data_IF_201455634071
#
_entry.id   IF_201455634071
#
_cell.length_a   1.000
_cell.length_b   1.000
_cell.length_c   1.000
_cell.angle_alpha   90.00
_cell.angle_beta   90.00
_cell.angle_gamma   90.00
#
_symmetry.space_group_name_H-M   'P 1'
#
loop_
_entity.id
_entity.type
_entity.pdbx_description
1 polymer ?
#
# COMPACT_ATOMS: atom_id res chain seq x y z
N UNK A 1 -24.62 53.39 55.35
CA UNK A 1 -23.46 52.72 55.59
C UNK A 1 -21.94 53.44 54.72
N UNK A 2 -21.26 53.69 55.55
CA UNK A 2 -19.88 54.19 55.04
C UNK A 2 -18.84 53.46 54.63
N UNK A 3 -18.30 52.94 53.69
CA UNK A 3 -17.16 52.10 53.61
C UNK A 3 -16.20 52.45 52.28
N UNK A 4 -14.91 52.71 52.66
CA UNK A 4 -13.84 52.88 52.08
C UNK A 4 -13.29 52.01 51.09
N UNK A 5 -13.53 52.38 49.33
CA UNK A 5 -13.48 51.56 48.56
C UNK A 5 -11.84 50.93 48.02
N UNK A 6 -11.82 49.86 48.74
CA UNK A 6 -10.45 49.60 48.44
C UNK A 6 -9.96 48.89 47.35
N UNK A 7 -10.40 50.09 46.05
CA UNK A 7 -9.84 49.82 45.12
C UNK A 7 -8.85 48.64 44.43
N UNK A 8 -7.66 49.18 45.39
CA UNK A 8 -6.75 48.67 45.05
C UNK A 8 -6.07 46.67 45.09
N UNK A 9 -7.06 46.08 46.36
CA UNK A 9 -7.49 45.54 46.79
C UNK A 9 -8.34 44.33 46.18
N UNK A 10 -9.59 44.70 45.56
CA UNK A 10 -10.76 44.14 44.92
C UNK A 10 -11.40 45.55 43.93
N UNK A 11 -12.42 44.40 42.97
CA UNK A 11 -13.74 45.23 42.34
C UNK A 11 -14.42 45.56 43.65
N UNK A 12 -15.55 47.03 42.91
CA UNK A 12 -16.68 47.63 43.77
C UNK A 12 -17.46 45.83 44.25
N UNK A 13 -18.19 45.56 45.34
CA UNK A 13 -18.93 44.71 45.61
C UNK A 13 -18.02 42.95 45.13
N UNK A 14 -16.72 43.14 44.82
CA UNK A 14 -16.21 42.07 44.86
C UNK A 14 -15.93 41.28 46.38
N UNK A 15 -15.71 39.91 46.21
CA UNK A 15 -16.07 38.63 47.61
C UNK A 15 -14.35 38.34 47.45
N UNK A 16 -13.69 38.74 46.83
CA UNK A 16 -12.36 38.06 46.35
C UNK A 16 -11.45 39.21 45.83
N UNK A 17 -10.23 39.44 46.63
CA UNK A 17 -8.88 39.99 46.29
C UNK A 17 -9.06 39.66 45.00
N UNK A 18 -7.52 40.87 44.16
CA UNK A 18 -7.13 40.69 42.90
C UNK A 18 -6.44 39.37 42.37
N UNK A 19 -5.74 39.11 43.49
CA UNK A 19 -4.94 37.81 43.57
C UNK A 19 -5.25 36.46 43.41
N UNK A 20 -5.95 36.58 44.64
CA UNK A 20 -7.24 35.75 44.37
C UNK A 20 -7.95 35.58 42.99
N UNK A 21 -8.52 36.09 42.57
CA UNK A 21 -9.20 36.20 40.68
C UNK A 21 -8.25 35.31 40.09
N UNK A 22 -6.76 36.02 40.17
CA UNK A 22 -6.12 35.61 39.17
C UNK A 22 -5.23 34.30 39.41
N UNK A 23 -5.49 33.78 40.60
CA UNK A 23 -4.66 32.64 41.03
C UNK A 23 -5.77 31.59 40.40
N UNK A 24 -7.15 32.17 40.89
CA UNK A 24 -8.27 31.55 40.20
C UNK A 24 -8.29 31.14 38.74
N UNK A 25 -7.92 32.40 37.62
CA UNK A 25 -7.98 32.22 36.83
C UNK A 25 -6.46 31.39 35.91
N UNK A 26 -5.43 31.69 36.71
CA UNK A 26 -4.47 30.31 36.33
C UNK A 26 -4.58 29.32 36.14
N UNK A 27 -5.05 28.55 37.48
CA UNK A 27 -5.53 27.49 37.81
C UNK A 27 -6.42 26.61 36.80
N UNK A 28 -7.13 27.53 36.84
CA UNK A 28 -8.75 27.01 35.77
C UNK A 28 -8.44 27.45 34.09
N UNK A 29 -7.24 27.97 33.75
CA UNK A 29 -6.58 28.11 32.20
C UNK A 29 -5.88 26.64 31.75
N UNK A 30 -5.83 25.97 32.84
CA UNK A 30 -4.64 24.44 32.81
C UNK A 30 -5.60 23.31 32.98
N UNK A 31 -6.17 23.11 33.43
CA UNK A 31 -7.51 22.38 34.14
C UNK A 31 -9.05 22.30 33.72
N UNK A 32 -9.33 21.51 33.81
CA UNK A 32 -10.61 21.27 33.68
C UNK A 32 -11.43 22.40 34.92
N UNK A 33 -12.54 22.62 34.47
CA UNK A 33 -13.30 23.30 35.56
C UNK A 33 -13.37 22.73 37.32
N UNK A 34 -13.76 21.34 36.96
CA UNK A 34 -13.86 20.56 38.38
C UNK A 34 -12.45 19.88 38.93
N UNK A 35 -11.49 19.83 38.52
CA UNK A 35 -10.17 19.40 38.61
C UNK A 35 -9.71 20.96 39.15
N UNK A 36 -10.05 22.09 38.28
CA UNK A 36 -9.77 23.38 39.29
C UNK A 36 -10.23 23.92 40.24
N UNK A 37 -11.94 23.62 40.73
CA UNK A 37 -12.43 24.25 41.53
C UNK A 37 -11.81 23.15 43.37
N UNK A 38 -11.55 21.61 43.09
CA UNK A 38 -10.68 20.92 43.73
C UNK A 38 -9.32 21.10 44.22
N UNK A 39 -8.59 21.39 43.11
CA UNK A 39 -7.09 22.23 43.79
C UNK A 39 -7.26 23.45 44.00
N UNK A 40 -7.68 24.23 43.75
CA UNK A 40 -7.94 25.66 44.27
C UNK A 40 -8.74 25.55 45.99
N UNK A 41 -9.76 24.50 46.61
CA UNK A 41 -10.23 24.66 47.41
C UNK A 41 -8.85 23.53 48.47
N UNK A 42 -7.43 22.70 47.88
CA UNK A 42 -6.68 22.22 49.42
C UNK A 42 -5.71 23.55 49.06
N UNK A 43 -6.06 25.29 48.44
CA UNK A 43 -4.84 25.95 48.20
C UNK A 43 -6.26 27.31 49.34
N UNK A 44 -6.94 26.52 50.35
CA UNK A 44 -8.28 27.17 50.79
C UNK A 44 -9.04 28.17 50.15
N UNK A 45 -8.89 28.42 48.89
CA UNK A 45 -9.48 29.37 47.70
C UNK A 45 -10.94 28.51 47.36
N UNK A 46 -12.23 29.27 47.99
CA UNK A 46 -13.53 28.72 47.54
C UNK A 46 -13.50 28.79 46.12
N UNK A 47 -13.87 28.62 45.26
CA UNK A 47 -14.29 28.92 43.72
C UNK A 47 -15.29 27.41 43.22
N UNK A 48 -16.56 27.54 43.09
CA UNK A 48 -16.92 26.31 42.65
C UNK A 48 -16.48 26.26 40.88
N UNK A 49 -16.72 25.03 40.14
CA UNK A 49 -16.27 24.66 38.98
C UNK A 49 -17.44 25.46 37.90
N UNK A 50 -18.49 26.14 38.28
CA UNK A 50 -18.97 27.22 37.88
C UNK A 50 -18.41 28.91 37.69
N UNK A 51 -17.89 28.85 39.03
CA UNK A 51 -17.22 30.19 39.33
C UNK A 51 -15.87 30.15 38.51
N UNK A 52 -15.11 29.15 37.99
CA UNK A 52 -13.85 29.12 37.76
C UNK A 52 -14.64 29.40 35.84
N UNK A 53 -15.27 28.56 35.53
CA UNK A 53 -15.53 29.06 34.02
C UNK A 53 -16.42 30.16 33.72
N UNK A 54 -17.05 30.68 34.41
CA UNK A 54 -17.34 32.15 34.74
C UNK A 54 -16.17 33.22 34.51
N UNK A 55 -15.58 33.19 35.21
CA UNK A 55 -13.99 33.79 35.28
C UNK A 55 -13.35 33.83 33.98
N UNK A 56 -13.34 32.40 33.69
CA UNK A 56 -12.54 32.60 31.95
C UNK A 56 -13.32 32.78 31.17
N UNK A 57 -14.60 32.75 30.96
CA UNK A 57 -15.56 33.36 29.75
C UNK A 57 -15.37 34.55 29.92
N UNK A 58 -15.26 35.46 31.24
CA UNK A 58 -14.71 37.08 31.07
C UNK A 58 -13.56 37.54 30.40
N UNK A 59 -12.73 36.48 30.47
CA UNK A 59 -11.09 36.37 29.89
C UNK A 59 -11.30 36.43 28.41
N UNK A 60 -12.22 35.72 27.55
CA UNK A 60 -12.27 35.59 26.49
C UNK A 60 -13.01 36.47 25.65
N UNK A 61 -13.91 37.24 26.14
CA UNK A 61 -14.83 37.98 25.31
C UNK A 61 -14.58 38.67 24.36
N UNK A 62 -13.33 39.06 24.09
CA UNK A 62 -13.07 40.00 22.99
C UNK A 62 -11.55 39.12 22.66
N UNK A 63 -11.57 39.51 21.18
CA UNK A 63 -10.13 39.22 21.11
C UNK A 63 -9.55 39.96 21.38
N UNK A 64 -7.77 39.78 21.44
CA UNK A 64 -6.78 41.12 22.04
C UNK A 64 -6.69 42.12 20.61
N UNK A 65 -6.58 43.13 21.22
CA UNK A 65 -6.32 43.98 21.19
C UNK A 65 -4.87 44.25 19.87
N UNK A 66 -4.71 44.22 19.04
CA UNK A 66 -3.07 43.74 18.22
C UNK A 66 -3.51 44.10 16.51
N UNK A 67 -3.41 45.05 16.20
CA UNK A 67 -3.46 46.03 14.71
C UNK A 67 -2.64 46.74 14.41
N UNK A 68 -1.27 45.56 14.68
CA UNK A 68 0.43 45.98 14.07
C UNK A 68 0.58 44.43 13.14
N UNK A 69 0.31 43.48 13.34
CA UNK A 69 1.01 41.95 12.56
C UNK A 69 0.85 42.67 10.74
N UNK A 70 1.42 43.03 10.65
CA UNK A 70 1.52 42.73 9.33
C UNK A 70 2.31 41.28 8.28
N UNK A 71 2.66 39.96 8.87
CA UNK A 71 2.39 38.62 8.35
C UNK A 71 1.15 37.79 9.74
N UNK A 72 0.72 37.33 9.25
CA UNK A 72 -0.62 36.50 9.75
C UNK A 72 -0.72 34.44 8.74
N UNK A 73 -1.26 34.30 9.93
CA UNK A 73 -1.57 32.47 9.18
C UNK A 73 -3.29 32.51 10.24
N UNK A 74 -3.38 31.93 8.97
CA UNK A 74 -5.41 31.75 9.14
C UNK A 74 -5.38 30.16 9.36
N UNK A 75 -5.59 29.63 9.83
CA UNK A 75 -6.27 28.48 10.26
C UNK A 75 -7.50 27.65 10.91
N UNK A 76 -7.74 26.69 10.38
CA UNK A 76 -9.05 26.30 11.22
C UNK A 76 -9.11 26.04 12.69
N UNK A 77 -9.75 26.05 13.40
CA UNK A 77 -9.77 26.23 14.70
C UNK A 77 -10.88 25.20 15.15
N UNK A 78 -10.78 23.86 15.91
CA UNK A 78 -11.81 23.17 16.49
C UNK A 78 -12.76 23.42 17.20
N UNK A 79 -13.59 23.91 18.12
CA UNK A 79 -14.41 24.14 19.31
C UNK A 79 -14.56 23.08 19.57
N UNK A 80 -15.20 22.33 18.72
CA UNK A 80 -15.82 20.76 18.62
C UNK A 80 -15.42 20.14 17.35
N UNK A 81 -14.40 19.24 17.56
CA UNK A 81 -14.20 17.96 16.77
C UNK A 81 -15.30 17.68 15.80
N UNK A 82 -15.26 18.07 14.60
CA UNK A 82 -16.39 17.38 13.82
C UNK A 82 -18.10 17.92 13.91
N UNK A 83 -17.91 18.99 14.75
CA UNK A 83 -19.25 20.06 14.53
C UNK A 83 -19.22 21.03 14.42
N UNK A 84 -18.22 22.02 15.24
CA UNK A 84 -18.19 23.18 15.57
C UNK A 84 -17.05 24.11 15.07
N UNK A 85 -16.27 24.29 13.84
CA UNK A 85 -15.46 25.14 13.87
C UNK A 85 -14.99 26.76 13.91
N UNK A 86 -14.38 27.23 14.24
CA UNK A 86 -14.02 28.54 14.04
C UNK A 86 -12.11 28.78 13.18
N UNK A 87 -11.73 29.99 12.67
CA UNK A 87 -10.96 30.53 12.13
C UNK A 87 -9.87 30.92 13.47
N UNK A 88 -8.76 30.60 13.58
CA UNK A 88 -7.55 31.51 14.66
C UNK A 88 -6.85 32.04 13.87
N UNK A 89 -6.40 33.28 14.00
CA UNK A 89 -5.44 34.57 13.31
C UNK A 89 -4.19 34.29 14.72
N UNK A 90 -3.46 33.93 13.85
CA UNK A 90 -1.91 34.03 14.52
C UNK A 90 -0.73 34.89 13.94
N UNK A 91 -0.36 35.99 14.89
CA UNK A 91 0.95 36.80 14.22
C UNK A 91 1.99 35.56 14.15
N UNK A 92 2.57 36.04 12.83
CA UNK A 92 3.33 34.97 12.39
C UNK A 92 4.52 34.93 13.11
N UNK A 93 5.17 36.32 13.49
CA UNK A 93 6.65 37.31 14.05
C UNK A 93 6.68 36.57 15.93
N UNK A 94 5.17 36.90 16.24
CA UNK A 94 5.01 36.29 17.71
C UNK A 94 4.96 34.74 17.77
N UNK A 95 4.62 34.43 17.23
CA UNK A 95 3.92 32.79 17.02
C UNK A 95 2.39 33.00 18.20
N UNK A 96 1.71 34.12 18.35
CA UNK A 96 0.58 34.62 19.14
C UNK A 96 -0.43 34.63 18.52
N UNK A 97 -1.70 34.03 19.08
CA UNK A 97 -2.94 34.02 19.10
C UNK A 97 -3.48 35.56 18.90
N UNK A 98 -3.59 36.23 17.90
CA UNK A 98 -4.50 37.72 17.65
C UNK A 98 -5.99 37.81 17.64
N UNK A 99 -6.34 36.45 17.37
CA UNK A 99 -7.92 36.45 16.70
C UNK A 99 -8.56 34.99 16.85
N UNK A 100 -9.55 34.86 17.42
CA UNK A 100 -10.73 33.57 17.24
C UNK A 100 -11.59 34.22 16.05
N UNK A 101 -11.99 33.43 15.46
CA UNK A 101 -13.33 34.15 14.84
C UNK A 101 -13.96 33.20 14.40
N UNK A 102 -15.19 33.08 15.23
CA UNK A 102 -16.71 32.46 15.31
C UNK A 102 -16.73 32.51 13.41
N UNK A 103 -16.81 31.95 12.60
CA UNK A 103 -17.13 31.65 10.89
C UNK A 103 -17.99 30.47 10.95
N UNK A 104 -19.41 30.81 10.57
CA UNK A 104 -19.62 29.31 9.56
C UNK A 104 -20.21 30.04 8.31
N UNK A 105 -20.02 31.60 7.61
CA UNK A 105 -20.31 31.89 6.76
C UNK A 105 -19.27 32.70 5.84
N UNK A 106 -18.25 32.71 6.38
CA UNK A 106 -16.90 34.00 5.94
C UNK A 106 -17.38 35.60 6.72
N UNK A 107 -18.26 35.71 6.79
CA UNK A 107 -18.44 37.08 7.68
C UNK A 107 -17.62 38.12 8.83
N UNK A 108 -17.44 36.66 9.67
CA UNK A 108 -16.45 36.85 10.80
C UNK A 108 -14.75 37.70 10.06
N UNK A 109 -14.25 36.78 9.33
CA UNK A 109 -13.20 36.54 8.51
C UNK A 109 -13.33 38.00 8.05
N UNK A 110 -14.18 38.41 6.87
CA UNK A 110 -14.02 39.77 5.80
C UNK A 110 -14.19 40.87 6.92
N UNK A 111 -15.18 41.25 8.16
CA UNK A 111 -15.14 42.11 9.12
C UNK A 111 -13.28 42.35 9.48
N UNK A 112 -12.81 41.05 9.88
CA UNK A 112 -11.68 40.86 10.73
C UNK A 112 -10.47 41.91 9.76
N UNK A 113 -10.53 41.31 8.54
CA UNK A 113 -9.83 41.77 7.20
C UNK A 113 -9.89 42.95 6.85
N UNK A 114 -11.19 44.11 7.02
CA UNK A 114 -11.64 44.75 6.78
C UNK A 114 -10.70 46.01 7.68
N UNK A 115 -10.76 45.50 9.22
CA UNK A 115 -10.56 46.05 10.42
C UNK A 115 -8.75 46.32 10.21
N UNK A 116 -8.06 45.39 9.45
CA UNK A 116 -7.00 44.61 9.32
C UNK A 116 -5.94 45.12 7.93
N UNK A 117 -6.14 46.19 7.18
CA UNK A 117 -5.57 46.46 6.34
C UNK A 117 -4.13 46.72 6.06
N UNK A 118 -3.36 46.17 7.01
CA UNK A 118 -2.07 46.70 7.01
C UNK A 118 -1.40 45.15 7.07
N UNK A 119 -1.88 44.55 6.82
CA UNK A 119 -1.71 42.85 6.49
C UNK A 119 -0.86 42.95 5.23
N UNK A 120 0.27 41.91 4.51
CA UNK A 120 1.04 42.23 3.57
C UNK A 120 0.85 40.78 3.21
N UNK A 121 1.40 39.73 4.42
CA UNK A 121 1.48 38.20 3.99
C UNK A 121 0.43 37.60 5.32
N UNK A 122 -0.59 36.63 4.08
CA UNK A 122 -1.03 35.58 4.76
C UNK A 122 -0.38 33.93 4.50
N UNK A 123 -0.38 33.46 5.71
CA UNK A 123 0.04 31.82 5.65
C UNK A 123 -1.30 31.46 5.97
N UNK A 124 -2.03 30.34 4.91
CA UNK A 124 -3.13 29.69 5.05
C UNK A 124 -3.02 28.48 4.32
N UNK A 125 -4.26 27.36 5.02
CA UNK A 125 -4.41 26.67 4.00
C UNK A 125 -4.74 26.57 2.69
N UNK A 126 -5.66 25.06 2.26
CA UNK A 126 -5.57 25.21 0.73
C UNK A 126 -7.23 25.46 0.95
N UNK A 127 -8.41 25.91 1.97
CA UNK A 127 -9.50 26.14 2.08
C UNK A 127 -10.05 27.28 0.82
N UNK A 128 -11.18 27.06 0.04
CA UNK A 128 -11.72 27.94 -1.21
C UNK A 128 -11.85 29.20 -0.11
N UNK A 129 -12.82 29.12 0.82
CA UNK A 129 -13.41 29.87 1.70
C UNK A 129 -12.31 31.11 2.11
N UNK A 130 -11.40 30.76 2.80
CA UNK A 130 -10.00 31.58 3.13
C UNK A 130 -9.92 32.87 1.42
N UNK A 131 -9.34 31.92 0.46
CA UNK A 131 -8.94 32.61 -0.87
C UNK A 131 -9.98 33.47 -1.41
N UNK A 132 -11.28 33.02 -1.24
CA UNK A 132 -12.23 33.99 -1.85
C UNK A 132 -12.48 35.16 -0.80
N UNK A 133 -12.41 34.97 0.85
CA UNK A 133 -12.42 36.13 1.48
C UNK A 133 -11.25 36.96 1.14
N UNK A 134 -10.08 36.92 1.44
CA UNK A 134 -8.79 37.63 0.79
C UNK A 134 -9.00 38.03 -0.04
N UNK A 135 -8.83 37.48 -1.18
CA UNK A 135 -9.60 37.98 -2.58
C UNK A 135 -10.35 39.09 -2.91
N UNK A 136 -11.60 39.01 -1.87
CA UNK A 136 -12.36 40.05 -1.94
C UNK A 136 -12.31 41.29 -1.30
N UNK A 137 -11.10 40.95 -0.28
CA UNK A 137 -11.20 42.13 1.26
C UNK A 137 -10.00 42.59 0.79
N UNK A 138 -8.75 41.88 0.66
CA UNK A 138 -7.15 42.68 0.41
C UNK A 138 -6.61 41.71 -0.40
N UNK A 139 -6.61 42.39 -2.10
CA UNK A 139 -6.49 41.15 -3.38
C UNK A 139 -5.28 41.60 -2.61
N UNK A 140 -4.76 42.79 -2.35
CA UNK A 140 -3.07 42.87 -2.42
C UNK A 140 -2.01 41.90 -1.81
N UNK A 141 -2.53 41.21 -0.89
CA UNK A 141 -1.83 40.62 0.19
C UNK A 141 -1.48 39.07 -0.90
N UNK A 142 -0.41 39.15 -0.34
CA UNK A 142 0.71 37.89 -0.79
C UNK A 142 -0.15 36.56 0.31
N UNK A 143 -0.66 36.24 -0.23
CA UNK A 143 -0.91 34.31 0.02
C UNK A 143 0.05 33.50 -0.05
N UNK A 144 0.15 32.37 0.94
CA UNK A 144 1.21 31.55 1.19
C UNK A 144 0.91 30.28 1.62
N UNK A 145 0.81 29.15 1.03
CA UNK A 145 0.38 28.32 1.80
C UNK A 145 0.96 28.10 2.45
N UNK A 146 0.63 27.24 3.98
CA UNK A 146 0.99 26.73 5.02
C UNK A 146 1.97 25.14 4.74
N UNK A 147 3.14 25.14 4.99
CA UNK A 147 3.78 23.87 4.99
C UNK A 147 3.66 22.61 5.56
N UNK A 148 2.96 22.57 6.36
CA UNK A 148 2.30 21.32 7.43
C UNK A 148 0.83 20.72 6.16
N UNK A 149 -0.12 22.08 5.74
CA UNK A 149 -0.43 21.59 4.48
C UNK A 149 -0.15 20.76 2.99
N UNK A 150 0.90 21.81 2.83
CA UNK A 150 1.60 20.76 1.66
C UNK A 150 2.76 19.44 2.05
N UNK A 151 2.84 19.39 2.99
CA UNK A 151 3.77 18.22 3.48
C UNK A 151 2.44 17.36 3.84
N UNK A 152 1.44 17.24 4.28
CA UNK A 152 0.28 16.68 4.39
C UNK A 152 -0.39 16.22 3.00
N UNK A 153 -0.83 17.13 2.71
CA UNK A 153 -1.41 16.37 1.40
C UNK A 153 -0.44 15.99 0.55
N UNK A 154 0.62 15.93 -0.16
CA UNK A 154 1.62 14.70 -0.08
C UNK A 154 2.01 13.71 0.52
N UNK A 155 2.34 13.39 2.07
CA UNK A 155 1.66 11.87 2.63
C UNK A 155 0.87 11.66 2.53
N UNK A 156 -0.96 12.33 2.21
CA UNK A 156 -2.03 11.85 2.34
C UNK A 156 -1.72 11.21 0.66
N UNK A 157 -1.67 11.58 -0.45
CA UNK A 157 -1.17 11.60 -1.82
C UNK A 157 -0.84 10.12 -1.69
N UNK A 158 0.39 9.71 -0.89
CA UNK A 158 1.35 8.69 -1.63
C UNK A 158 1.01 7.99 -0.27
N UNK A 159 0.38 7.86 0.59
CA UNK A 159 0.05 6.49 1.35
C UNK A 159 -0.66 5.46 0.52
N UNK A 160 -1.79 5.81 -0.07
CA UNK A 160 -2.41 4.85 -1.05
C UNK A 160 -1.29 3.81 -2.01
N UNK A 161 -0.77 4.50 -2.99
CA UNK A 161 0.35 4.05 -3.39
C UNK A 161 1.00 3.01 -2.65
N UNK A 162 1.67 3.60 -2.22
CA UNK A 162 2.59 2.56 -1.58
C UNK A 162 1.77 1.16 -0.32
N UNK A 163 0.42 1.74 0.20
CA UNK A 163 0.14 0.48 0.38
C UNK A 163 -1.00 -0.17 -0.83
N UNK A 164 -0.32 -0.03 -2.19
CA UNK A 164 -0.88 -0.79 -3.25
C UNK A 164 0.42 -1.51 -3.87
N UNK A 165 1.68 -0.89 -3.36
CA UNK A 165 2.62 -1.49 -4.23
C UNK A 165 2.97 -2.89 -2.94
N UNK A 166 2.44 -2.59 -1.52
CA UNK A 166 2.83 -3.49 -0.40
C UNK A 166 1.88 -4.70 -0.65
N UNK A 167 0.58 -4.34 -1.18
CA UNK A 167 -0.85 -5.28 -2.02
C UNK A 167 -0.31 -6.24 -3.17
N UNK A 168 0.52 -5.70 -4.33
CA UNK A 168 1.12 -5.92 -5.35
C UNK A 168 1.95 -7.26 -5.12
N UNK A 169 2.76 -7.36 -4.15
CA UNK A 169 4.07 -8.14 -3.93
C UNK A 169 3.20 -9.23 -3.31
N UNK A 170 1.99 -9.30 -2.88
CA UNK A 170 1.06 -10.88 -2.77
C UNK A 170 0.23 -11.28 -3.31
N UNK A 171 1.13 -11.25 -5.23
CA UNK A 171 0.19 -11.73 -5.95
C UNK A 171 0.57 -13.11 -5.76
N UNK A 172 -0.84 -14.28 -6.06
CA UNK A 172 -1.01 -15.75 -5.87
C UNK A 172 -0.50 -15.94 -7.05
N UNK A 173 0.14 -16.91 -6.91
CA UNK A 173 0.63 -17.80 -8.45
C UNK A 173 -0.53 -18.81 -8.86
N UNK A 174 -0.55 -18.80 -9.67
CA UNK A 174 -1.74 -19.61 -10.59
C UNK A 174 -0.86 -20.98 -10.74
N UNK A 175 -1.81 -22.12 -10.39
CA UNK A 175 -1.35 -23.30 -11.10
C UNK A 175 -1.05 -23.59 -12.33
N UNK A 176 0.22 -23.69 -12.61
CA UNK A 176 0.53 -24.78 -14.13
C UNK A 176 -0.27 -25.77 -13.90
N UNK A 177 -0.59 -26.10 -15.52
CA UNK A 177 -1.18 -27.38 -16.02
C UNK A 177 -0.17 -27.80 -17.63
N UNK A 178 0.04 -28.73 -18.00
CA UNK A 178 0.61 -28.92 -19.24
C UNK A 178 -0.47 -28.39 -20.07
N UNK A 179 0.33 -27.56 -21.29
CA UNK A 179 -0.85 -27.74 -22.85
C UNK A 179 -0.92 -29.22 -23.11
N UNK A 180 -2.04 -29.20 -24.18
CA UNK A 180 -2.10 -30.44 -24.92
C UNK A 180 -0.94 -31.17 -25.46
N UNK A 181 -0.20 -30.51 -26.31
CA UNK A 181 0.74 -31.23 -26.97
C UNK A 181 1.90 -31.76 -25.84
N UNK A 182 2.65 -31.00 -24.52
CA UNK A 182 3.30 -31.19 -23.85
C UNK A 182 2.69 -32.63 -23.05
N UNK A 183 1.57 -32.81 -23.11
CA UNK A 183 0.72 -33.82 -21.79
C UNK A 183 0.80 -34.86 -22.68
N UNK A 184 0.32 -34.72 -23.84
CA UNK A 184 0.27 -35.53 -25.22
C UNK A 184 1.74 -36.64 -25.11
N UNK A 185 2.74 -35.68 -25.47
CA UNK A 185 4.12 -36.05 -25.27
C UNK A 185 4.61 -36.59 -23.97
N UNK A 186 4.36 -36.17 -23.02
CA UNK A 186 4.55 -37.04 -21.59
C UNK A 186 3.54 -38.49 -21.16
N UNK A 187 2.32 -38.27 -21.64
CA UNK A 187 1.41 -39.89 -21.68
C UNK A 187 2.35 -40.81 -22.53
N UNK A 188 2.76 -40.09 -23.67
CA UNK A 188 3.48 -40.92 -24.81
C UNK A 188 4.62 -41.79 -24.25
N UNK A 189 5.41 -40.73 -23.68
CA UNK A 189 7.10 -41.28 -23.24
C UNK A 189 6.11 -42.45 -22.00
N UNK A 190 5.37 -42.53 -21.13
CA UNK A 190 5.16 -43.49 -19.87
C UNK A 190 4.67 -44.58 -20.39
N UNK A 191 3.41 -44.20 -21.83
CA UNK A 191 3.42 -45.41 -22.46
C UNK A 191 4.40 -45.87 -23.20
N UNK A 192 5.86 -45.69 -24.00
CA UNK A 192 6.65 -46.36 -24.51
C UNK A 192 7.28 -46.69 -23.47
N UNK A 193 7.44 -46.40 -22.29
CA UNK A 193 9.01 -46.75 -20.93
C UNK A 193 7.74 -48.22 -19.81
N UNK A 194 6.73 -48.94 -20.78
CA UNK A 194 6.13 -49.54 -20.27
C UNK A 194 6.88 -51.34 -20.91
N UNK A 195 6.62 -52.07 -20.25
CA UNK A 195 6.93 -53.49 -20.81
C UNK A 195 8.38 -53.68 -19.34
N UNK A 196 8.77 -54.78 -19.96
CA UNK A 196 10.15 -55.46 -19.65
C UNK A 196 11.35 -54.88 -20.13
N UNK A 197 12.46 -54.94 -19.50
CA UNK A 197 13.57 -54.02 -19.88
C UNK A 197 14.11 -54.51 -21.70
N UNK A 198 14.03 -55.79 -21.89
CA UNK A 198 14.12 -55.73 -23.42
C UNK A 198 13.49 -55.41 -24.52
N UNK A 199 11.68 -55.63 -24.33
CA UNK A 199 10.76 -54.65 -24.81
C UNK A 199 10.63 -52.89 -24.99
N UNK A 200 11.15 -52.64 -24.09
CA UNK A 200 12.17 -50.98 -23.96
C UNK A 200 12.89 -50.70 -24.21
N UNK A 201 14.11 -51.45 -24.15
CA UNK A 201 15.38 -51.38 -25.63
C UNK A 201 15.06 -51.71 -26.96
N UNK A 202 14.30 -52.47 -27.30
CA UNK A 202 13.73 -52.21 -28.54
C UNK A 202 12.73 -51.52 -29.17
N UNK A 203 11.91 -50.90 -28.44
CA UNK A 203 10.88 -49.97 -28.33
C UNK A 203 12.23 -48.00 -28.91
N UNK A 204 12.83 -48.25 -28.03
CA UNK A 204 13.67 -47.31 -27.99
C UNK A 204 14.54 -47.28 -29.10
N UNK A 205 14.97 -48.26 -29.56
CA UNK A 205 16.05 -48.49 -30.38
C UNK A 205 15.45 -48.02 -32.24
N UNK A 206 13.72 -48.95 -32.25
CA UNK A 206 13.22 -48.46 -33.24
C UNK A 206 12.30 -46.85 -33.32
N UNK A 207 12.17 -45.90 -32.23
CA UNK A 207 12.21 -44.72 -32.57
C UNK A 207 13.10 -43.94 -32.87
N UNK A 208 14.26 -44.37 -32.33
CA UNK A 208 15.65 -43.77 -32.36
C UNK A 208 15.93 -43.55 -33.90
N UNK A 209 16.12 -45.37 -34.47
CA UNK A 209 15.94 -45.56 -35.91
C UNK A 209 15.20 -44.88 -36.98
N UNK A 210 13.84 -44.56 -36.46
CA UNK A 210 13.14 -43.44 -37.24
C UNK A 210 13.20 -42.45 -37.29
N UNK A 211 13.43 -41.64 -35.98
CA UNK A 211 14.09 -40.27 -35.88
C UNK A 211 15.03 -39.80 -37.10
N UNK A 212 16.40 -41.08 -36.84
CA UNK A 212 17.93 -40.61 -37.82
C UNK A 212 17.39 -41.33 -39.42
N UNK A 213 16.54 -42.25 -39.40
CA UNK A 213 16.15 -42.25 -41.19
C UNK A 213 14.98 -41.33 -41.25
N UNK A 214 14.33 -40.30 -40.78
CA UNK A 214 13.71 -39.01 -41.41
C UNK A 214 14.61 -37.39 -40.94
N UNK A 215 15.56 -38.05 -40.32
CA UNK A 215 16.84 -37.23 -40.54
C UNK A 215 17.79 -36.94 -42.40
N UNK A 216 17.33 -38.04 -42.72
CA UNK A 216 18.03 -38.12 -44.06
C UNK A 216 19.02 -39.71 -43.97
N UNK A 217 19.24 -39.99 -42.69
CA UNK A 217 20.43 -41.33 -42.39
C UNK A 217 19.78 -42.21 -43.30
N UNK A 218 21.52 -43.10 -43.78
CA UNK A 218 21.29 -45.07 -44.56
C UNK A 218 20.60 -45.94 -43.52
N UNK A 219 20.37 -46.84 -43.42
CA UNK A 219 20.08 -48.06 -42.59
C UNK A 219 21.75 -48.44 -42.07
N UNK A 220 22.97 -48.49 -42.90
CA UNK A 220 24.05 -48.53 -42.22
C UNK A 220 24.44 -47.65 -41.45
N UNK A 221 24.30 -45.91 -41.74
CA UNK A 221 24.83 -44.99 -40.72
C UNK A 221 23.50 -44.54 -39.73
N UNK A 222 22.68 -45.19 -39.65
CA UNK A 222 21.94 -45.22 -38.40
C UNK A 222 22.18 -46.68 -37.20
N UNK A 223 22.79 -47.90 -37.89
CA UNK A 223 22.75 -48.95 -36.95
C UNK A 223 24.63 -48.50 -36.41
N UNK A 224 25.42 -47.88 -37.14
CA UNK A 224 26.81 -47.55 -36.92
C UNK A 224 26.41 -46.58 -35.32
N UNK A 225 25.77 -45.42 -35.80
CA UNK A 225 25.12 -44.59 -34.83
C UNK A 225 24.77 -45.30 -33.63
N UNK A 226 23.59 -46.10 -33.71
CA UNK A 226 22.92 -47.36 -32.53
C UNK A 226 23.97 -48.44 -32.02
N UNK A 227 25.48 -48.49 -32.56
CA UNK A 227 25.54 -49.72 -31.93
C UNK A 227 25.14 -51.18 -32.25
N UNK A 228 24.03 -50.86 -33.64
CA UNK A 228 23.93 -52.16 -33.68
C UNK A 228 23.97 -52.64 -35.30
N UNK A 229 23.61 -54.04 -35.18
CA UNK A 229 24.00 -54.57 -37.11
C UNK A 229 22.70 -54.06 -37.49
N UNK A 230 23.52 -53.61 -38.88
CA UNK A 230 22.30 -52.74 -40.44
C UNK A 230 21.29 -54.14 -40.28
N UNK A 231 21.66 -55.51 -40.45
CA UNK A 231 20.38 -56.42 -40.63
C UNK A 231 19.56 -56.14 -39.31
N UNK A 232 19.68 -55.85 -38.12
CA UNK A 232 18.70 -55.87 -37.29
C UNK A 232 17.89 -54.13 -37.20
N UNK A 233 18.64 -53.23 -37.85
CA UNK A 233 17.83 -52.43 -38.04
C UNK A 233 16.78 -52.14 -39.35
N UNK A 234 17.31 -52.58 -40.28
CA UNK A 234 16.42 -52.84 -41.12
C UNK A 234 14.89 -54.03 -40.55
N UNK A 235 15.25 -55.40 -40.42
CA UNK A 235 14.54 -56.16 -39.68
C UNK A 235 13.33 -55.09 -38.84
N UNK A 236 14.09 -53.85 -37.87
CA UNK A 236 13.12 -53.55 -36.95
C UNK A 236 12.23 -52.12 -37.41
N UNK A 237 13.06 -51.36 -38.76
CA UNK A 237 11.87 -50.42 -39.01
C UNK A 237 11.40 -50.67 -40.23
N UNK A 238 11.52 -51.90 -41.09
CA UNK A 238 11.11 -52.21 -42.67
C UNK A 238 9.97 -52.38 -42.78
N UNK A 239 9.00 -52.13 -43.34
CA UNK A 239 7.45 -51.95 -42.98
C UNK A 239 6.96 -52.62 -42.32
N UNK A 240 7.52 -52.25 -41.09
CA UNK A 240 6.49 -52.49 -39.91
C UNK A 240 6.10 -51.00 -38.76
N UNK A 241 4.60 -51.21 -38.42
CA UNK A 241 4.39 -50.28 -38.36
C UNK A 241 4.45 -50.35 -36.40
N UNK A 242 4.72 -49.36 -35.75
CA UNK A 242 4.56 -49.22 -34.21
C UNK A 242 4.48 -50.58 -33.50
N UNK A 243 2.48 -50.28 -34.35
CA UNK A 243 2.18 -51.57 -33.34
C UNK A 243 2.37 -53.02 -33.18
N UNK A 244 3.21 -53.07 -34.29
CA UNK A 244 3.77 -54.32 -34.14
C UNK A 244 4.89 -54.91 -32.88
N UNK A 245 5.26 -54.15 -32.48
CA UNK A 245 5.94 -53.94 -31.07
C UNK A 245 5.46 -53.65 -29.99
N UNK A 246 4.28 -53.13 -30.03
CA UNK A 246 3.61 -52.85 -28.38
C UNK A 246 2.72 -54.12 -28.19
N UNK A 247 2.21 -53.89 -27.09
CA UNK A 247 1.53 -54.94 -25.62
C UNK A 247 0.79 -54.22 -25.96
N UNK A 248 -1.16 -55.37 -25.61
CA UNK A 248 -2.35 -54.89 -25.31
C UNK A 248 -2.50 -53.84 -24.64
N UNK A 249 -2.16 -53.45 -23.37
CA UNK A 249 -1.81 -52.45 -22.60
C UNK A 249 -2.07 -51.13 -23.47
N UNK A 250 -0.28 -50.97 -24.12
CA UNK A 250 0.28 -49.93 -24.85
C UNK A 250 -0.75 -49.32 -26.11
N UNK A 251 -0.93 -50.59 -26.72
CA UNK A 251 -2.26 -50.37 -27.68
C UNK A 251 -3.62 -49.73 -27.11
N UNK A 252 -3.62 -49.87 -26.55
CA UNK A 252 -4.93 -49.28 -25.59
C UNK A 252 -4.94 -48.19 -24.92
N UNK A 253 -3.88 -47.79 -24.36
CA UNK A 253 -3.71 -46.61 -23.91
C UNK A 253 -2.94 -45.87 -25.20
N UNK A 254 -2.52 -46.00 -26.19
CA UNK A 254 -2.36 -45.17 -27.22
C UNK A 254 -3.96 -44.25 -28.03
N UNK A 255 -4.93 -45.26 -27.77
CA UNK A 255 -5.91 -44.98 -28.71
C UNK A 255 -6.87 -43.50 -27.56
N UNK A 256 -5.99 -43.64 -26.36
CA UNK A 256 -7.04 -42.60 -25.25
C UNK A 256 -6.09 -41.33 -25.07
N UNK A 257 -4.95 -41.00 -25.70
CA UNK A 257 -3.66 -40.08 -25.62
C UNK A 257 -4.50 -38.58 -25.95
N UNK A 258 -5.29 -38.45 -26.70
CA UNK A 258 -5.63 -37.18 -27.10
C UNK A 258 -6.75 -37.06 -26.20
N UNK A 259 -7.45 -37.78 -25.72
CA UNK A 259 -8.55 -37.64 -25.12
C UNK A 259 -8.10 -36.79 -23.50
N UNK A 260 -6.95 -37.88 -22.96
CA UNK A 260 -6.54 -37.29 -21.75
C UNK A 260 -5.29 -36.48 -21.78
N UNK A 261 -5.09 -35.85 -23.28
CA UNK A 261 -4.05 -34.62 -22.68
C UNK A 261 -5.05 -33.52 -22.56
N UNK A 262 -6.35 -33.79 -23.51
CA UNK A 262 -7.53 -32.74 -23.38
C UNK A 262 -8.40 -32.64 -22.47
N UNK A 263 -8.41 -33.34 -21.22
CA UNK A 263 -8.76 -33.61 -20.10
C UNK A 263 -7.59 -33.00 -19.11
N UNK A 264 -6.23 -33.27 -19.23
CA UNK A 264 -5.00 -32.56 -18.34
C UNK A 264 -5.24 -31.51 -18.43
N UNK A 265 -5.19 -30.67 -19.66
CA UNK A 265 -4.86 -29.20 -20.26
C UNK A 265 -6.08 -28.41 -19.75
N UNK A 266 -7.11 -28.89 -20.02
CA UNK A 266 -8.06 -28.28 -18.58
C UNK A 266 -8.16 -28.45 -17.16
N UNK A 267 -7.31 -28.75 -16.69
CA UNK A 267 -6.40 -28.54 -15.11
C UNK A 267 -7.20 -30.05 -14.25
N UNK A 268 -7.51 -31.15 -15.11
CA UNK A 268 -7.86 -32.28 -14.47
C UNK A 268 -6.65 -33.23 -14.38
N UNK A 269 -5.89 -33.31 -13.47
CA UNK A 269 -4.52 -34.13 -13.31
C UNK A 269 -4.77 -35.53 -12.24
N UNK A 270 -5.81 -35.53 -11.22
CA UNK A 270 -5.48 -36.75 -10.30
C UNK A 270 -6.14 -37.82 -10.97
N UNK A 271 -5.47 -39.33 -10.61
CA UNK A 271 -5.99 -40.34 -10.67
C UNK A 271 -7.11 -40.36 -10.66
N UNK A 272 -8.27 -40.08 -9.90
CA UNK A 272 -9.45 -40.18 -9.29
C UNK A 272 -10.51 -39.51 -10.37
N UNK A 273 -9.99 -38.24 -11.20
CA UNK A 273 -10.32 -37.59 -11.68
C UNK A 273 -10.59 -38.08 -13.11
N UNK A 274 -9.16 -38.14 -13.91
CA UNK A 274 -8.96 -38.81 -14.85
C UNK A 274 -9.96 -39.96 -14.88
N UNK A 275 -9.98 -41.01 -14.23
CA UNK A 275 -10.69 -42.49 -14.20
C UNK A 275 -11.94 -41.84 -13.86
N UNK A 276 -12.43 -41.04 -13.39
CA UNK A 276 -13.75 -40.53 -13.48
C UNK A 276 -14.27 -40.10 -15.16
N UNK A 277 -13.61 -39.18 -15.51
CA UNK A 277 -13.91 -38.68 -17.04
C UNK A 277 -13.58 -39.72 -17.84
N UNK A 278 -12.53 -40.70 -17.72
CA UNK A 278 -12.36 -41.72 -18.93
C UNK A 278 -14.09 -42.77 -18.81
N UNK A 279 -14.47 -42.79 -17.62
CA UNK A 279 -15.07 -44.24 -17.82
C UNK A 279 -14.72 -45.41 -17.53
N UNK A 280 -15.37 -46.37 -18.24
CA UNK A 280 -15.13 -47.55 -18.76
C UNK A 280 -14.09 -47.60 -20.02
N UNK A 281 -13.68 -47.03 -20.28
CA UNK A 281 -13.29 -46.78 -21.67
C UNK A 281 -11.92 -47.10 -21.52
N UNK A 282 -10.87 -46.54 -20.38
CA UNK A 282 -9.69 -47.50 -19.69
C UNK A 282 -9.60 -47.67 -18.35
N UNK A 283 -8.60 -48.81 -17.95
CA UNK A 283 -8.90 -48.87 -16.48
C UNK A 283 -7.56 -48.08 -15.54
N UNK A 284 -8.56 -47.44 -14.42
CA UNK A 284 -8.01 -46.57 -13.73
C UNK A 284 -6.50 -47.13 -13.58
N UNK A 285 -6.23 -48.38 -13.46
CA UNK A 285 -4.82 -48.68 -12.86
C UNK A 285 -3.34 -48.23 -14.36
N UNK A 286 -3.82 -48.26 -15.20
CA UNK A 286 -3.62 -48.20 -16.86
C UNK A 286 -3.46 -46.62 -17.05
N UNK A 287 -4.73 -45.99 -16.85
CA UNK A 287 -4.49 -44.41 -16.44
C UNK A 287 -3.01 -44.03 -15.45
N UNK A 288 -3.16 -44.19 -14.25
CA UNK A 288 -2.24 -44.41 -12.91
C UNK A 288 -0.99 -44.52 -13.69
N UNK A 289 -0.72 -45.63 -14.31
CA UNK A 289 0.71 -45.99 -15.35
C UNK A 289 1.05 -45.03 -16.24
N UNK A 290 0.72 -44.43 -17.11
CA UNK A 290 1.00 -43.92 -18.29
C UNK A 290 0.57 -42.34 -18.27
N UNK A 291 0.19 -41.95 -16.71
CA UNK A 291 0.20 -40.46 -16.17
C UNK A 291 0.92 -40.68 -14.97
N UNK A 292 2.09 -40.59 -15.51
CA UNK A 292 2.49 -41.30 -13.83
C UNK A 292 3.43 -39.90 -13.57
N UNK A 293 4.34 -40.18 -14.94
CA UNK A 293 5.68 -38.61 -14.43
C UNK A 293 4.99 -37.23 -14.60
N UNK A 294 3.84 -37.87 -15.47
CA UNK A 294 3.60 -35.97 -15.76
C UNK A 294 2.94 -35.51 -14.20
N UNK A 295 2.05 -36.94 -13.91
CA UNK A 295 1.56 -36.30 -12.09
C UNK A 295 2.58 -35.97 -11.17
N UNK A 296 3.68 -36.42 -10.96
CA UNK A 296 4.86 -36.32 -10.31
C UNK A 296 5.51 -35.62 -10.35
N UNK A 297 5.56 -34.76 -11.56
CA UNK A 297 6.22 -33.45 -12.19
C UNK A 297 5.30 -32.63 -11.59
N UNK A 298 3.53 -32.33 -12.11
CA UNK A 298 3.00 -31.60 -11.60
C UNK A 298 2.34 -31.47 -10.32
N UNK A 299 2.64 -32.32 -9.77
CA UNK A 299 2.48 -32.64 -7.84
C UNK A 299 3.79 -31.49 -7.39
N UNK A 300 4.92 -31.53 -7.93
CA UNK A 300 5.94 -30.86 -7.11
C UNK A 300 5.99 -29.46 -7.63
N UNK A 301 5.39 -29.13 -8.82
CA UNK A 301 5.24 -27.62 -9.47
C UNK A 301 3.99 -26.54 -8.56
N UNK A 302 3.03 -27.96 -8.38
CA UNK A 302 1.86 -27.41 -7.65
C UNK A 302 2.21 -27.64 -5.95
N UNK A 303 2.65 -28.10 -5.47
CA UNK A 303 3.44 -27.97 -4.09
C UNK A 303 4.37 -26.29 -3.88
N UNK A 304 5.12 -26.12 -4.66
CA UNK A 304 5.94 -25.12 -5.02
C UNK A 304 4.94 -23.67 -4.94
N UNK A 305 4.04 -23.76 -5.97
CA UNK A 305 2.95 -22.66 -6.07
C UNK A 305 2.14 -22.59 -4.80
N UNK A 306 1.87 -23.77 -3.81
CA UNK A 306 1.29 -23.78 -2.94
C UNK A 306 2.01 -23.41 -1.32
N UNK A 307 3.29 -23.53 -1.84
CA UNK A 307 4.00 -23.16 -0.01
C UNK A 307 4.40 -21.75 -0.53
N UNK A 308 4.41 -20.79 -2.06
CA UNK A 308 4.81 -19.46 -1.79
C UNK A 308 3.51 -18.84 -1.96
N UNK A 309 1.76 -19.97 -2.17
CA UNK A 309 0.69 -18.78 -1.61
C UNK A 309 0.53 -19.07 -0.69
N UNK A 310 0.84 -19.79 0.71
CA UNK A 310 0.40 -19.67 1.73
C UNK A 310 1.20 -19.25 2.61
N UNK A 311 2.44 -18.78 2.12
CA UNK A 311 3.85 -18.02 2.54
C UNK A 311 2.84 -16.09 2.74
N UNK A 312 2.76 -16.23 1.48
CA UNK A 312 2.02 -14.50 1.18
C UNK A 312 0.61 -14.82 2.03
N UNK A 313 -0.13 -16.10 2.51
CA UNK A 313 -1.82 -15.76 3.50
C UNK A 313 -1.03 -15.57 5.25
N UNK A 314 -0.24 -15.76 4.95
CA UNK A 314 0.45 -16.02 6.74
C UNK A 314 0.99 -15.07 6.95
N UNK A 315 2.18 -14.58 5.96
CA UNK A 315 2.39 -13.06 5.78
C UNK A 315 1.80 -12.18 5.74
N UNK A 316 0.30 -12.22 5.16
CA UNK A 316 -0.79 -11.54 5.64
C UNK A 316 -1.48 -11.10 7.03
N UNK A 317 -1.31 -12.13 7.23
CA UNK A 317 -2.06 -12.39 9.50
C UNK A 317 -0.74 -11.94 10.44
N UNK A 318 0.31 -11.61 10.03
CA UNK A 318 1.46 -11.23 11.13
C UNK A 318 1.65 -9.73 10.86
N UNK A 319 1.64 -9.08 10.39
CA UNK A 319 1.87 -7.70 10.18
C UNK A 319 1.23 -6.52 9.15
N UNK A 320 0.65 -5.83 9.35
CA UNK A 320 -0.31 -4.86 9.11
C UNK A 320 0.44 -3.61 9.12
N UNK A 321 0.76 -3.24 7.91
CA UNK A 321 1.59 -1.67 8.06
C UNK A 321 0.20 -0.79 8.73
N UNK A 322 0.81 -0.08 9.33
CA UNK A 322 -0.41 1.41 9.90
C UNK A 322 0.05 2.53 8.89
N UNK A 323 -0.97 3.19 8.59
CA UNK A 323 -0.82 4.42 8.03
C UNK A 323 0.14 5.83 8.42
N UNK A 324 -0.02 5.51 9.87
CA UNK A 324 1.15 6.14 10.72
C UNK A 324 2.79 5.55 10.08
N UNK A 325 2.54 4.12 9.54
CA UNK A 325 3.75 3.81 9.54
C UNK A 325 4.55 4.03 8.34
N UNK A 326 3.28 4.04 7.25
CA UNK A 326 3.72 4.69 5.97
C UNK A 326 4.46 6.20 5.57
N UNK A 327 3.23 6.78 6.60
CA UNK A 327 3.67 8.47 6.77
C UNK A 327 5.01 8.67 7.23
N UNK A 328 5.71 7.71 8.39
CA UNK A 328 6.99 8.15 9.12
C UNK A 328 8.07 7.73 8.06
N UNK A 329 7.89 6.71 7.16
CA UNK A 329 8.55 5.74 5.71
C UNK A 329 8.74 6.92 4.97
N UNK A 330 7.31 7.86 4.43
CA UNK A 330 7.91 8.41 3.45
C UNK A 330 8.71 10.18 3.99
N UNK A 331 7.96 10.42 4.96
CA UNK A 331 8.73 11.55 5.92
C UNK A 331 10.25 11.18 6.20
N UNK A 332 10.44 9.81 6.32
CA UNK A 332 12.02 9.75 6.68
C UNK A 332 12.89 9.08 5.57
N UNK A 333 12.43 8.19 4.58
CA UNK A 333 12.97 7.40 4.13
C UNK A 333 13.03 5.96 4.56
N UNK A 334 13.03 5.86 6.20
CA UNK A 334 13.31 4.76 6.41
C UNK A 334 12.43 4.03 7.36
N UNK A 335 12.34 3.06 7.67
CA UNK A 335 11.62 2.49 8.45
C UNK A 335 12.04 0.49 9.04
N UNK A 336 11.74 0.61 10.88
CA UNK A 336 11.85 -0.63 11.11
C UNK A 336 10.99 -1.72 10.74
N UNK A 337 10.09 -1.42 10.15
CA UNK A 337 9.19 -2.34 9.85
C UNK A 337 9.75 -3.08 8.61
N UNK A 338 9.84 -4.45 9.06
CA UNK A 338 10.22 -5.24 7.88
C UNK A 338 9.98 -5.49 6.58
N UNK A 339 8.62 -5.37 6.52
CA UNK A 339 7.71 -4.77 5.29
C UNK A 339 8.11 -3.82 4.04
N UNK A 340 8.25 -2.52 4.84
CA UNK A 340 8.65 -1.38 4.16
C UNK A 340 10.21 -1.64 3.43
N UNK A 341 10.84 -2.47 4.82
CA UNK A 341 12.32 -2.48 4.43
C UNK A 341 12.44 -3.60 3.13
N UNK A 342 12.11 -4.65 2.94
CA UNK A 342 11.37 -5.63 2.08
C UNK A 342 11.02 -4.68 0.70
N UNK A 343 10.17 -3.94 1.00
CA UNK A 343 9.44 -2.93 -0.62
C UNK A 343 11.13 -2.14 -0.94
N UNK A 344 12.06 -1.75 -0.04
CA UNK A 344 13.07 -0.60 -0.38
C UNK A 344 13.73 -1.36 -1.15
N UNK A 345 13.87 -2.97 -0.49
CA UNK A 345 15.43 -3.83 -1.58
C UNK A 345 14.73 -4.12 -2.69
N UNK A 346 13.25 -4.58 -2.84
CA UNK A 346 12.64 -5.26 -3.70
C UNK A 346 12.18 -4.50 -5.24
N UNK A 347 11.82 -3.26 -4.95
CA UNK A 347 11.29 -2.16 -6.02
C UNK A 347 12.34 -1.19 -5.93
N UNK A 348 12.88 -0.53 -7.11
CA UNK A 348 13.51 0.68 -7.67
C UNK A 348 12.68 1.84 -7.50
N UNK A 349 11.37 1.24 -7.89
CA UNK A 349 10.49 2.73 -8.11
C UNK A 349 10.08 3.12 -6.53
N UNK A 350 10.11 2.97 -5.66
CA UNK A 350 9.46 2.92 -3.70
C UNK A 350 11.00 3.70 -3.73
N UNK A 351 12.18 3.74 -4.23
CA UNK A 351 13.33 4.35 -3.79
C UNK A 351 13.17 5.87 -4.55
N UNK A 352 13.21 5.97 -5.50
CA UNK A 352 12.38 6.99 -6.11
C UNK A 352 11.46 7.98 -5.96
N UNK A 353 10.63 7.01 -5.31
CA UNK A 353 9.44 7.58 -4.91
C UNK A 353 9.80 8.56 -3.60
N UNK A 354 10.36 8.04 -2.61
CA UNK A 354 10.83 8.29 -1.51
C UNK A 354 11.86 9.25 -1.60
N UNK A 355 13.13 9.35 -2.54
CA UNK A 355 13.58 10.26 -2.96
C UNK A 355 12.84 11.47 -3.37
N UNK A 356 11.74 11.55 -4.29
CA UNK A 356 11.12 12.76 -4.49
C UNK A 356 10.35 13.63 -3.50
N UNK A 357 9.83 12.78 -2.60
CA UNK A 357 9.26 12.92 -1.37
C UNK A 357 9.82 13.45 -0.49
N UNK A 358 11.29 13.00 -0.31
CA UNK A 358 12.35 13.50 0.84
C UNK A 358 12.74 15.18 0.13
N UNK A 359 13.33 15.08 -1.15
CA UNK A 359 13.28 16.30 -1.49
C UNK A 359 12.47 17.29 -1.66
N UNK A 360 11.07 16.45 -1.97
CA UNK A 360 10.11 17.95 -1.54
C UNK A 360 10.03 18.49 -0.46
N UNK A 361 9.74 17.36 0.90
CA UNK A 361 9.61 18.48 2.30
C UNK A 361 11.29 19.24 2.99
N UNK A 362 12.20 18.60 2.22
CA UNK A 362 13.79 19.45 2.18
C UNK A 362 13.41 20.77 1.99
N UNK A 363 12.79 20.82 0.64
CA UNK A 363 12.95 22.19 -0.10
C UNK A 363 11.97 23.08 0.57
N UNK A 364 10.51 22.50 1.22
CA UNK A 364 9.70 23.26 1.75
C UNK A 364 10.31 23.59 3.14
N UNK A 365 11.09 22.88 3.72
CA UNK A 365 11.93 22.83 4.78
C UNK A 365 12.78 24.06 5.01
N UNK A 366 13.82 24.51 3.89
CA UNK A 366 14.18 25.36 3.42
C UNK A 366 15.62 24.56 3.88
N UNK A 367 15.79 23.13 3.83
CA UNK A 367 17.20 22.63 4.43
C UNK A 367 18.25 22.08 2.84
N UNK A 368 17.67 22.45 1.55
CA UNK A 368 18.30 21.78 0.68
C UNK A 368 18.77 23.29 0.15
N UNK A 369 20.12 23.12 -0.83
CA UNK A 369 20.66 24.03 -1.37
C UNK A 369 20.19 23.98 -3.26
N UNK A 370 19.31 23.05 -3.65
CA UNK A 370 18.28 23.03 -5.10
C UNK A 370 17.30 23.51 -4.30
N UNK A 371 16.81 24.93 -4.41
CA UNK A 371 15.55 25.15 -4.17
C UNK A 371 14.57 25.23 -5.20
N UNK A 372 14.69 25.17 -6.63
CA UNK A 372 14.35 24.95 -7.94
C UNK A 372 12.87 23.74 -8.10
N UNK A 373 11.84 24.67 -7.56
CA UNK A 373 10.48 23.63 -7.83
C UNK A 373 10.61 22.94 -8.87
N UNK A 374 10.79 23.87 -10.25
CA UNK A 374 10.46 23.81 -11.42
C UNK A 374 11.57 22.37 -11.80
N UNK A 375 12.50 22.61 -11.48
CA UNK A 375 13.20 20.90 -11.48
C UNK A 375 12.76 19.76 -10.66
N UNK A 376 11.98 20.60 -9.29
CA UNK A 376 11.88 19.01 -8.96
C UNK A 376 10.58 18.46 -9.38
N UNK A 377 9.67 19.61 -9.90
CA UNK A 377 8.52 19.30 -10.63
C UNK A 377 8.62 18.15 -12.19
N UNK A 378 9.44 18.66 -12.76
CA UNK A 378 10.12 18.11 -14.12
C UNK A 378 10.38 16.48 -13.26
N UNK A 379 11.16 16.68 -12.30
CA UNK A 379 11.31 14.85 -11.47
C UNK A 379 11.07 14.18 -11.12
N UNK A 380 9.81 14.51 -10.68
CA UNK A 380 8.55 14.05 -10.10
C UNK A 380 7.67 13.71 -11.06
N UNK A 381 7.38 14.81 -12.27
CA UNK A 381 6.61 13.87 -13.62
C UNK A 381 7.21 12.99 -14.35
N UNK A 382 8.78 12.85 -14.51
CA UNK A 382 9.38 12.03 -15.01
C UNK A 382 9.21 10.58 -14.48
N UNK A 383 8.82 10.51 -12.71
CA UNK A 383 9.03 8.99 -12.25
C UNK A 383 7.22 8.32 -12.56
N UNK A 384 7.75 6.93 -12.65
CA UNK A 384 6.68 6.32 -13.42
C UNK A 384 5.02 5.98 -12.24
N UNK A 385 5.43 7.16 -11.33
CA UNK A 385 3.91 7.02 -10.39
C UNK A 385 2.59 8.12 -10.80
N UNK A 386 1.60 7.52 -11.28
CA UNK A 386 0.55 8.15 -11.82
C UNK A 386 0.15 9.48 -10.40
N UNK A 387 0.60 8.90 -9.16
CA UNK A 387 0.30 9.60 -8.31
C UNK A 387 0.79 10.93 -7.97
N UNK A 388 2.39 11.52 -8.61
CA UNK A 388 3.15 12.12 -9.23
C UNK A 388 3.24 12.93 -9.94
N UNK A 389 2.44 12.43 -10.65
CA UNK A 389 2.05 13.20 -12.39
C UNK A 389 0.29 14.14 -12.39
#
# INVERSE_FOLDING_TARGET
IFCEPLSFLARRYGRRSYLVEERIRSISLELTSRKASSLLQLFHITASSSSCLRILQQCGQHNPMHNKSIYVGIDDFAYKKGKDYMSVVVDQMTHMPIALLEDRNGEALDNWLTRNPQIQYITRDRGRCFTEAINRIIPGVTQICDRFHLTKNMTDTMIPEIEKMIRQTKQKLKYEYPDRDTASSLILQDIFNMGDVRHREKLKIYRESLNLKMQGMTIEQTAAHLGKKSRYIYKLIHNRRIGAYLNEQQKTALKYVSELATIISAGCITRKILAQKMGSKISGALIGRITSSLRKMYQQKRKEVKEHNESIENGSKTQRVSQNQIRKYILKGESDNPKLAELYKSSPQIKELLSVCQNFRDMINGNTYDKDIRKWIEKAKATRNMALT
#
